data_IF_244508310582
#
_entry.id   IF_244508310582
#
_cell.length_a   1.000
_cell.length_b   1.000
_cell.length_c   1.000
_cell.angle_alpha   90.00
_cell.angle_beta   90.00
_cell.angle_gamma   90.00
#
_symmetry.space_group_name_H-M   'P 1'
#
loop_
_entity.id
_entity.type
_entity.pdbx_description
1 polymer ?
#
# COMPACT_ATOMS: atom_id res chain seq x y z
N UNK A 1 18.88 18.66 -20.01
CA UNK A 1 17.74 17.87 -19.90
C UNK A 1 17.72 18.17 -18.41
N UNK A 2 16.59 18.05 -17.96
CA UNK A 2 16.38 19.04 -16.64
C UNK A 2 16.07 17.83 -15.50
N UNK A 3 17.21 17.57 -14.54
CA UNK A 3 16.74 18.94 -13.02
C UNK A 3 15.74 18.30 -12.57
N UNK A 4 14.96 17.15 -12.57
CA UNK A 4 14.40 16.75 -11.39
C UNK A 4 15.03 16.45 -10.43
N UNK A 5 15.65 17.22 -9.78
CA UNK A 5 15.85 16.63 -8.04
C UNK A 5 15.05 15.67 -7.74
N UNK A 6 15.75 14.99 -7.95
CA UNK A 6 15.02 13.35 -6.56
C UNK A 6 14.98 14.08 -5.46
N UNK A 7 13.71 14.63 -4.59
CA UNK A 7 13.07 14.70 -3.60
C UNK A 7 13.93 13.67 -2.57
N UNK A 8 15.28 13.91 -2.45
CA UNK A 8 16.27 13.46 -1.48
C UNK A 8 15.87 13.07 0.35
N UNK A 9 14.38 12.24 0.33
CA UNK A 9 13.88 11.97 1.54
C UNK A 9 14.31 12.99 2.60
N UNK A 10 13.92 14.40 2.66
CA UNK A 10 13.71 15.16 3.86
C UNK A 10 13.38 14.51 4.55
N UNK A 11 13.94 14.36 6.28
CA UNK A 11 13.17 14.06 7.31
C UNK A 11 11.95 14.32 7.89
N UNK A 12 10.58 14.18 7.68
CA UNK A 12 9.55 14.95 8.20
C UNK A 12 9.77 15.63 9.59
N UNK A 13 9.74 16.76 9.37
CA UNK A 13 10.02 17.76 10.67
C UNK A 13 9.08 18.10 11.97
N UNK A 14 8.25 17.59 11.38
CA UNK A 14 6.89 18.40 11.73
C UNK A 14 6.23 16.94 12.11
N UNK A 15 5.74 16.88 13.62
CA UNK A 15 4.88 15.99 14.44
C UNK A 15 2.86 16.12 13.80
N UNK A 16 2.93 17.03 13.11
CA UNK A 16 2.23 17.17 12.36
C UNK A 16 1.49 17.33 10.65
N UNK A 17 2.60 16.66 10.19
CA UNK A 17 1.98 16.43 8.79
C UNK A 17 0.94 15.51 8.22
N UNK A 18 0.35 16.01 7.66
CA UNK A 18 -0.86 14.39 6.82
C UNK A 18 -0.11 13.30 7.09
N UNK A 19 -0.82 12.48 7.44
CA UNK A 19 -0.23 10.60 6.91
C UNK A 19 -0.90 10.83 5.11
N UNK A 20 -0.17 10.14 4.60
CA UNK A 20 -0.21 9.65 3.12
C UNK A 20 -0.73 8.01 3.13
N UNK A 21 -1.88 7.58 2.41
CA UNK A 21 -2.01 6.37 1.92
C UNK A 21 -2.40 6.12 0.43
N UNK A 22 -1.35 5.79 -0.27
CA UNK A 22 -1.72 4.94 -1.90
C UNK A 22 -2.56 3.93 -1.71
N UNK A 23 -3.70 4.25 -2.44
CA UNK A 23 -4.74 2.90 -2.60
C UNK A 23 -5.41 2.42 -3.70
N UNK A 24 -5.25 1.04 -3.70
CA UNK A 24 -5.55 -0.03 -4.93
C UNK A 24 -4.07 -0.39 -5.53
N UNK A 25 -3.26 -0.14 -5.03
CA UNK A 25 -1.73 -1.05 -5.54
C UNK A 25 -1.92 -2.43 -5.86
N UNK A 26 -1.65 -2.37 -7.59
CA UNK A 26 -1.93 -3.81 -7.75
C UNK A 26 -0.66 -4.53 -8.69
N UNK A 27 0.84 -3.67 -8.22
CA UNK A 27 1.67 -4.18 -8.97
C UNK A 27 2.96 -4.40 -8.05
N UNK A 28 3.67 -5.06 -7.65
CA UNK A 28 5.13 -4.91 -6.81
C UNK A 28 5.67 -3.27 -7.37
N UNK A 29 6.19 -2.95 -8.27
CA UNK A 29 6.78 -1.98 -8.74
C UNK A 29 6.26 -0.78 -8.44
N UNK A 30 4.86 -0.50 -8.37
CA UNK A 30 4.52 0.20 -7.59
C UNK A 30 4.26 0.78 -6.58
N UNK A 31 4.05 -0.35 -5.83
CA UNK A 31 4.71 -0.90 -4.21
C UNK A 31 5.53 0.29 -3.75
N UNK A 32 6.97 -0.76 -4.31
CA UNK A 32 8.15 -0.03 -3.78
C UNK A 32 8.60 1.41 -4.13
N UNK A 33 8.29 1.56 -5.42
CA UNK A 33 8.37 3.19 -5.65
C UNK A 33 7.22 4.08 -4.83
N UNK A 34 6.50 3.40 -4.37
CA UNK A 34 5.48 4.49 -3.19
C UNK A 34 5.44 5.09 -2.22
N UNK A 35 6.64 3.61 -1.62
CA UNK A 35 7.05 3.48 -0.32
C UNK A 35 8.19 4.08 -0.61
N UNK A 36 8.92 4.29 -1.91
CA UNK A 36 10.37 5.21 -1.86
C UNK A 36 9.95 6.95 -1.95
N UNK A 37 8.40 6.97 -2.46
CA UNK A 37 8.26 8.34 -2.59
C UNK A 37 7.60 8.76 -1.12
N UNK A 38 7.62 8.28 -0.13
CA UNK A 38 7.26 8.96 1.14
C UNK A 38 5.89 8.48 1.62
N UNK A 39 5.56 7.38 1.02
CA UNK A 39 3.66 7.05 1.75
C UNK A 39 4.09 6.40 2.89
N UNK A 40 3.22 6.73 3.71
CA UNK A 40 3.32 5.98 4.98
C UNK A 40 1.95 4.81 5.34
N UNK A 41 1.14 4.48 4.11
CA UNK A 41 0.63 3.43 3.88
C UNK A 41 0.14 2.95 2.49
N UNK A 42 -0.18 2.04 2.45
CA UNK A 42 -0.14 1.35 0.94
C UNK A 42 -1.73 0.17 1.46
N UNK A 43 -2.48 0.44 -0.06
CA UNK A 43 -3.56 -0.22 0.10
C UNK A 43 -3.91 -1.24 -0.87
N UNK A 44 -4.42 -2.81 -0.28
CA UNK A 44 -4.69 -3.41 -1.05
C UNK A 44 -6.16 -3.85 -1.16
N UNK A 45 -6.47 -4.17 -2.49
CA UNK A 45 -8.52 -4.06 -2.56
C UNK A 45 -8.33 -5.85 -2.53
N UNK A 46 -8.78 -6.19 -1.88
CA UNK A 46 -8.91 -7.14 -1.13
C UNK A 46 -10.40 -8.40 -1.82
N UNK A 47 -11.78 -7.42 -1.79
CA UNK A 47 -13.00 -7.61 -1.87
C UNK A 47 -13.16 -8.01 -3.68
N UNK A 48 -13.90 -8.87 -4.21
CA UNK A 48 -13.85 -8.91 -5.67
C UNK A 48 -14.86 -7.59 -6.25
N UNK A 49 -15.12 -7.52 -7.58
CA UNK A 49 -16.18 -6.32 -7.96
C UNK A 49 -15.87 -5.34 -8.57
N UNK A 50 -13.87 -5.58 -8.20
CA UNK A 50 -13.64 -3.50 -8.37
C UNK A 50 -12.54 -4.23 -9.22
N UNK A 51 -11.89 -2.90 -10.03
CA UNK A 51 -11.19 -3.07 -11.40
C UNK A 51 -9.60 -3.35 -10.51
N UNK A 52 -9.62 -3.12 -9.70
CA UNK A 52 -8.57 -3.18 -8.72
C UNK A 52 -8.26 -4.14 -7.78
N UNK A 53 -9.31 -4.84 -7.79
CA UNK A 53 -9.35 -6.41 -6.35
C UNK A 53 -7.80 -7.01 -6.85
N UNK A 54 -7.22 -7.67 -5.85
CA UNK A 54 -6.41 -8.92 -6.28
C UNK A 54 -6.88 -9.94 -4.99
N UNK A 55 -6.49 -11.13 -5.80
CA UNK A 55 -6.85 -12.00 -5.13
C UNK A 55 -5.59 -12.59 -3.92
N UNK A 56 -5.97 -13.44 -2.58
CA UNK A 56 -4.81 -13.07 -1.46
C UNK A 56 -3.48 -13.57 -2.33
N UNK A 57 -3.31 -14.12 -2.63
CA UNK A 57 -1.86 -14.34 -3.41
C UNK A 57 -1.73 -13.62 -4.70
N UNK A 58 -2.18 -12.55 -5.46
CA UNK A 58 -2.00 -11.84 -5.30
C UNK A 58 -1.34 -10.54 -4.82
N UNK A 59 -2.09 -10.22 -3.57
CA UNK A 59 -1.62 -9.36 -2.60
C UNK A 59 -0.03 -9.51 -1.90
N UNK A 60 -0.25 -10.96 -1.77
CA UNK A 60 1.43 -11.53 -0.93
C UNK A 60 2.49 -10.82 -1.77
N UNK A 61 2.45 -10.89 -2.98
CA UNK A 61 3.52 -10.87 -4.38
C UNK A 61 3.10 -9.29 -4.33
N UNK A 62 2.65 -8.15 -3.60
CA UNK A 62 2.45 -7.03 -4.03
C UNK A 62 3.14 -6.64 -2.47
N UNK A 63 2.26 -6.72 -1.61
CA UNK A 63 2.60 -6.69 -0.73
C UNK A 63 4.43 -6.66 0.23
N UNK A 64 4.97 -7.83 -0.20
CA UNK A 64 6.06 -8.07 -0.27
C UNK A 64 7.23 -6.85 -0.92
N UNK A 65 6.84 -6.46 -1.60
CA UNK A 65 7.42 -5.24 -2.08
C UNK A 65 7.12 -3.63 -1.30
N UNK A 66 6.28 -4.03 -0.13
CA UNK A 66 6.02 -2.49 0.41
C UNK A 66 6.90 -2.36 1.63
N UNK A 67 7.56 -1.24 1.72
CA UNK A 67 8.01 -0.84 3.30
C UNK A 67 6.81 0.21 4.05
N UNK A 68 5.99 0.42 3.42
CA UNK A 68 4.97 1.05 4.08
C UNK A 68 3.86 0.08 4.65
N UNK A 69 3.40 0.78 5.78
CA UNK A 69 2.77 0.27 6.51
C UNK A 69 0.80 -0.37 5.77
N UNK A 70 0.83 -1.76 5.86
CA UNK A 70 0.09 -2.50 4.85
C UNK A 70 -1.62 -2.41 5.29
N UNK A 71 -2.31 -1.89 4.46
CA UNK A 71 -4.02 -1.99 4.81
C UNK A 71 -4.71 -2.85 3.81
N UNK A 72 -5.23 -3.81 4.51
CA UNK A 72 -6.74 -4.10 3.07
C UNK A 72 -7.86 -3.36 3.12
N UNK A 73 -8.31 -3.54 1.82
CA UNK A 73 -9.70 -2.53 1.83
C UNK A 73 -10.32 -4.17 1.67
N UNK A 74 -11.96 -4.03 2.20
CA UNK A 74 -12.68 -5.29 2.32
C UNK A 74 -13.98 -4.53 2.33
N UNK A 75 -15.02 -4.89 2.04
CA UNK A 75 -16.69 -4.71 1.61
C UNK A 75 -17.24 -5.81 2.48
N UNK A 76 -17.97 -5.57 3.72
CA UNK A 76 -18.59 -6.34 4.37
C UNK A 76 -18.00 -7.76 4.56
N UNK A 77 -16.71 -7.92 5.11
CA UNK A 77 -15.81 -9.43 5.29
C UNK A 77 -16.65 -9.72 6.40
N UNK A 78 -16.36 -11.35 6.15
CA UNK A 78 -16.63 -12.04 7.42
C UNK A 78 -15.02 -11.85 8.46
N UNK A 79 -15.51 -11.59 9.58
CA UNK A 79 -14.39 -11.56 10.47
C UNK A 79 -13.45 -12.06 10.83
N UNK A 80 -13.93 -13.27 10.90
CA UNK A 80 -12.45 -14.16 10.63
C UNK A 80 -11.69 -14.58 9.47
N UNK A 81 -12.19 -14.27 8.09
CA UNK A 81 -11.67 -13.93 6.86
C UNK A 81 -10.53 -12.95 6.96
N UNK A 82 -11.36 -11.87 7.55
CA UNK A 82 -10.52 -10.23 7.82
C UNK A 82 -9.49 -10.84 8.47
N UNK A 83 -9.45 -10.93 9.83
CA UNK A 83 -8.20 -11.80 10.62
C UNK A 83 -7.29 -12.07 9.80
N UNK A 84 -7.39 -13.42 9.61
CA UNK A 84 -6.57 -14.74 8.92
C UNK A 84 -6.14 -13.98 7.45
N UNK A 85 -6.93 -12.92 6.90
CA UNK A 85 -5.95 -12.17 5.96
C UNK A 85 -4.81 -11.53 6.29
N UNK A 86 -5.35 -10.50 7.31
CA UNK A 86 -4.31 -9.49 7.82
C UNK A 86 -3.13 -10.37 8.76
N UNK A 87 -3.42 -11.49 8.92
CA UNK A 87 -2.09 -12.09 9.51
C UNK A 87 -1.07 -12.59 8.44
N UNK A 88 -1.66 -12.92 7.48
CA UNK A 88 -0.63 -13.78 5.97
C UNK A 88 -0.20 -12.28 4.87
N UNK A 89 -0.58 -11.01 5.45
CA UNK A 89 -0.14 -10.04 4.45
C UNK A 89 0.62 -8.85 5.71
#
# INVERSE_FOLDING_TARGET
>A
MSGLRRASHLPRTDAQAPRVKICGITRPEDAAFATEAGADYLGLILSPGFARSLTIDQAERVAAAMGSKRVGVMVDPEPAWAVDTAVRL
#
